data_IF_454139571304
#
_entry.id   IF_454139571304
#
_cell.length_a   1.000
_cell.length_b   1.000
_cell.length_c   1.000
_cell.angle_alpha   90.00
_cell.angle_beta   90.00
_cell.angle_gamma   90.00
#
_symmetry.space_group_name_H-M   'P 1'
#
loop_
_entity.id
_entity.type
_entity.pdbx_description
1 polymer ?
#
# COMPACT_ATOMS: atom_id res chain seq x y z
N UNK A 1 -0.56 26.15 6.72
CA UNK A 1 -1.69 26.05 6.41
C UNK A 1 -2.01 25.40 4.75
N UNK A 2 -1.18 25.40 4.28
CA UNK A 2 -1.25 24.36 2.59
C UNK A 2 -1.06 23.54 2.56
N UNK A 3 -0.05 22.62 3.54
CA UNK A 3 0.74 21.25 3.85
C UNK A 3 -0.13 20.42 4.60
N UNK A 4 -1.67 20.63 5.36
CA UNK A 4 -2.15 20.34 6.16
C UNK A 4 -3.55 19.71 5.09
N UNK A 5 -3.91 21.15 4.01
CA UNK A 5 -4.98 20.48 3.01
C UNK A 5 -5.02 19.71 2.25
N UNK A 6 -3.58 20.04 1.64
CA UNK A 6 -2.71 18.70 0.81
C UNK A 6 -2.65 17.19 1.22
N UNK A 7 -2.56 17.40 2.70
CA UNK A 7 -2.50 15.95 3.30
C UNK A 7 -3.90 15.50 3.21
N UNK A 8 -4.55 16.28 4.06
CA UNK A 8 -6.11 15.42 3.91
C UNK A 8 -6.49 15.60 2.88
N UNK A 9 -6.45 15.81 1.27
CA UNK A 9 -6.64 15.96 0.17
C UNK A 9 -5.96 14.21 0.13
N UNK A 10 -4.75 14.10 -0.08
CA UNK A 10 -3.98 12.66 -0.33
C UNK A 10 -4.30 11.28 0.74
N UNK A 11 -4.69 12.01 1.71
CA UNK A 11 -5.18 10.64 2.48
C UNK A 11 -6.49 10.36 2.47
N UNK A 12 -7.49 11.57 2.19
CA UNK A 12 -9.07 10.93 1.81
C UNK A 12 -9.16 10.68 0.35
N UNK A 13 -7.92 10.97 -0.44
CA UNK A 13 -8.32 9.80 -1.71
C UNK A 13 -7.77 8.45 -2.05
N UNK A 14 -6.98 7.91 -1.03
CA UNK A 14 -6.14 6.88 -1.07
C UNK A 14 -7.37 5.73 0.26
N UNK A 15 -7.89 6.87 1.34
CA UNK A 15 -9.15 5.94 2.34
C UNK A 15 -9.99 5.42 1.03
N UNK A 16 -10.42 6.99 -0.13
CA UNK A 16 -11.87 6.56 -0.94
C UNK A 16 -11.43 5.14 -1.60
N UNK A 17 -10.46 5.33 -2.25
CA UNK A 17 -9.18 3.63 -2.89
C UNK A 17 -9.76 2.73 -2.12
N UNK A 18 -10.20 2.23 -0.82
CA UNK A 18 -9.89 1.71 0.03
C UNK A 18 -8.69 1.07 1.14
N UNK A 19 -7.76 2.29 0.83
CA UNK A 19 -6.52 2.42 1.68
C UNK A 19 -6.79 2.58 3.00
N UNK A 20 -7.48 2.34 4.26
CA UNK A 20 -7.96 2.46 5.13
C UNK A 20 -7.30 1.64 6.51
N UNK A 21 -6.42 0.58 6.45
CA UNK A 21 -5.47 -0.23 7.09
C UNK A 21 -4.53 0.97 8.10
N UNK A 22 -3.53 0.44 8.76
CA UNK A 22 -2.44 0.90 9.21
C UNK A 22 -1.23 1.27 8.25
N UNK A 23 -0.92 2.06 8.25
CA UNK A 23 0.21 2.72 7.70
C UNK A 23 1.84 3.10 8.61
N UNK A 24 3.05 2.78 8.02
CA UNK A 24 4.21 2.85 8.85
C UNK A 24 5.05 3.72 7.74
N UNK A 25 5.27 5.01 8.22
CA UNK A 25 6.31 5.97 7.73
C UNK A 25 7.95 5.72 7.71
N UNK A 26 8.80 6.26 7.02
CA UNK A 26 10.45 5.78 7.41
C UNK A 26 10.81 6.11 8.95
N UNK A 27 10.30 6.98 9.22
CA UNK A 27 10.40 6.71 10.71
C UNK A 27 9.73 6.26 11.74
N UNK A 28 9.34 5.17 11.02
CA UNK A 28 8.10 4.08 12.35
C UNK A 28 7.33 5.08 12.71
N UNK A 29 6.63 5.95 12.23
CA UNK A 29 5.30 6.59 12.83
C UNK A 29 4.32 5.53 12.90
N UNK A 30 3.58 4.61 13.24
CA UNK A 30 2.46 3.86 13.23
C UNK A 30 0.97 4.56 13.40
N UNK A 31 -0.10 4.42 11.98
CA UNK A 31 -0.95 4.87 12.74
C UNK A 31 -2.02 4.78 11.38
N UNK A 32 -3.41 5.38 11.23
CA UNK A 32 -3.81 5.36 10.14
C UNK A 32 -3.15 6.50 9.08
N UNK A 33 -3.21 6.14 8.23
CA UNK A 33 -2.97 6.99 7.39
C UNK A 33 -2.51 8.49 7.24
N UNK A 34 -3.06 9.33 7.70
CA UNK A 34 -3.17 10.72 8.13
C UNK A 34 -2.39 10.91 8.97
N UNK A 35 -2.70 10.62 10.36
CA UNK A 35 -1.67 10.37 11.37
C UNK A 35 -0.82 10.01 11.87
N UNK A 36 -0.20 8.96 10.89
CA UNK A 36 1.52 8.22 10.52
C UNK A 36 1.45 9.69 9.85
N UNK A 37 1.13 10.10 8.55
CA UNK A 37 2.18 11.23 8.06
C UNK A 37 2.17 12.45 9.05
N UNK A 38 0.77 13.09 9.89
CA UNK A 38 0.48 13.87 10.08
C UNK A 38 1.82 14.20 10.86
N UNK A 39 2.03 13.15 12.85
CA UNK A 39 3.18 12.72 12.93
C UNK A 39 4.54 12.58 12.78
N UNK A 40 4.66 12.12 11.72
CA UNK A 40 6.11 12.58 10.63
C UNK A 40 6.13 14.18 10.28
N UNK A 41 5.33 14.63 9.71
CA UNK A 41 6.08 15.66 9.55
C UNK A 41 5.95 16.68 10.29
N UNK A 42 5.27 16.63 11.44
CA UNK A 42 5.52 17.20 13.07
C UNK A 42 6.75 16.92 13.53
N UNK A 43 7.11 15.57 13.13
CA UNK A 43 8.29 15.20 13.76
C UNK A 43 9.95 15.80 12.95
N UNK A 44 9.38 16.40 11.95
CA UNK A 44 10.50 16.98 11.01
C UNK A 44 10.55 18.43 10.83
N UNK A 45 9.62 19.05 11.68
CA UNK A 45 9.29 20.62 11.98
C UNK A 45 10.19 20.53 12.90
N UNK A 46 10.02 19.59 14.39
CA UNK A 46 10.34 19.67 15.53
C UNK A 46 11.73 19.13 15.34
N UNK A 47 12.75 19.04 14.66
CA UNK A 47 13.79 19.02 14.66
C UNK A 47 14.25 17.65 14.69
N UNK A 48 13.17 16.70 15.25
CA UNK A 48 13.51 15.30 15.47
C UNK A 48 14.02 14.24 14.56
N UNK A 49 12.90 14.92 13.74
CA UNK A 49 13.52 13.63 12.24
C UNK A 49 13.63 14.59 10.91
N UNK A 50 14.45 14.24 9.98
CA UNK A 50 14.26 14.88 8.71
C UNK A 50 13.81 14.97 7.69
N UNK A 51 13.14 16.20 6.55
CA UNK A 51 12.41 15.46 6.04
C UNK A 51 13.26 14.99 4.68
N UNK A 52 12.38 14.16 4.18
CA UNK A 52 13.04 13.23 3.48
C UNK A 52 13.79 13.84 2.27
N UNK A 53 15.08 13.53 1.84
CA UNK A 53 15.40 14.17 0.99
C UNK A 53 15.25 13.97 -0.95
N UNK A 54 14.45 12.89 -0.70
CA UNK A 54 13.57 12.21 -1.97
C UNK A 54 12.28 11.91 -1.64
N UNK A 55 12.23 10.50 -1.68
CA UNK A 55 10.33 10.35 -1.58
C UNK A 55 10.16 9.59 -0.05
N UNK A 56 9.11 9.78 0.67
CA UNK A 56 8.81 9.42 1.54
C UNK A 56 8.38 8.15 1.41
N UNK A 57 8.63 7.01 2.50
CA UNK A 57 8.28 5.74 2.11
C UNK A 57 7.01 5.30 2.91
N UNK A 58 5.81 4.89 2.65
CA UNK A 58 5.01 4.31 3.41
C UNK A 58 4.32 2.93 3.42
N UNK A 59 4.66 2.47 4.09
CA UNK A 59 4.49 0.58 3.99
C UNK A 59 2.55 0.41 4.85
N UNK A 60 2.37 -0.68 4.39
CA UNK A 60 0.89 -1.01 5.01
C UNK A 60 0.65 -2.51 4.26
N UNK A 61 -0.03 -3.13 5.42
CA UNK A 61 -0.48 -4.72 4.85
C UNK A 61 -2.13 -4.68 3.84
N UNK A 62 -2.30 -4.94 2.49
CA UNK A 62 -3.10 -5.15 2.25
C UNK A 62 -3.87 -6.31 2.40
N UNK A 63 -3.34 -7.10 2.61
CA UNK A 63 -4.09 -8.33 3.63
C UNK A 63 -3.23 -8.96 4.80
N UNK A 64 -3.44 -9.20 5.50
CA UNK A 64 -2.97 -9.84 7.05
C UNK A 64 -4.14 -10.95 7.60
N UNK A 65 -3.47 -12.06 7.89
CA UNK A 65 -4.57 -12.63 8.49
C UNK A 65 -3.74 -14.19 9.81
N UNK A 66 -2.75 -13.19 10.61
CA UNK A 66 -1.92 -13.87 11.46
C UNK A 66 -0.36 -14.33 10.11
N UNK A 67 0.11 -14.23 11.29
CA UNK A 67 1.77 -15.12 11.21
C UNK A 67 2.14 -16.29 10.05
N UNK A 68 0.94 -17.34 10.54
CA UNK A 68 0.93 -18.15 9.92
C UNK A 68 0.07 -18.36 8.28
N UNK A 69 0.13 -17.08 7.48
CA UNK A 69 -0.80 -17.40 6.57
C UNK A 69 0.25 -16.66 5.62
N UNK A 70 0.06 -16.78 4.15
CA UNK A 70 0.69 -15.44 3.18
C UNK A 70 -0.24 -14.04 3.62
N UNK A 71 0.49 -13.32 3.00
CA UNK A 71 0.15 -11.67 3.37
C UNK A 71 0.57 -10.90 2.05
N UNK A 72 -0.46 -10.12 1.74
CA UNK A 72 -0.15 -8.66 0.47
C UNK A 72 0.51 -7.52 1.45
N UNK A 73 1.67 -6.99 1.20
CA UNK A 73 2.06 -6.01 1.48
C UNK A 73 2.28 -4.63 1.04
N UNK A 74 2.10 -3.65 0.89
CA UNK A 74 2.06 -2.20 0.12
C UNK A 74 3.46 -1.38 0.86
N UNK A 75 3.84 -0.66 -0.36
CA UNK A 75 5.53 -0.03 -0.11
C UNK A 75 4.92 1.21 -1.33
N UNK A 76 4.84 2.32 -0.61
CA UNK A 76 4.32 3.49 -1.65
C UNK A 76 5.42 4.21 -1.73
N UNK A 77 5.98 5.09 -2.34
CA UNK A 77 6.85 6.47 -2.14
C UNK A 77 6.14 7.70 -2.47
N UNK A 78 6.41 8.55 -1.95
CA UNK A 78 5.15 9.76 -2.02
C UNK A 78 6.60 11.20 -1.85
N UNK A 79 6.42 11.77 -3.32
CA UNK A 79 6.93 13.15 -3.17
C UNK A 79 6.45 13.95 -2.23
N UNK A 80 7.41 14.70 -1.60
CA UNK A 80 6.96 16.05 -1.02
C UNK A 80 7.74 16.82 -1.87
N UNK A 81 7.42 17.79 -2.80
CA UNK A 81 7.66 19.00 -3.63
C UNK A 81 6.77 20.27 -3.36
N UNK A 82 7.37 21.25 -3.17
CA UNK A 82 6.69 22.50 -3.12
C UNK A 82 5.41 22.56 -2.26
N UNK A 83 4.86 21.82 -0.74
CA UNK A 83 3.97 21.47 -0.45
C UNK A 83 3.34 20.57 -0.33
N UNK A 84 3.10 20.09 -2.13
CA UNK A 84 2.38 19.21 -2.76
C UNK A 84 2.81 17.21 -2.19
N UNK A 85 1.50 17.00 -1.74
CA UNK A 85 2.04 15.42 -1.83
C UNK A 85 1.24 14.70 -3.07
N UNK A 86 2.61 13.52 -3.86
CA UNK A 86 1.94 12.99 -5.08
C UNK A 86 2.47 11.51 -4.84
N UNK A 87 2.16 10.56 -5.15
CA UNK A 87 2.52 9.25 -5.43
C UNK A 87 3.50 9.01 -6.30
N UNK A 88 4.66 8.77 -6.10
CA UNK A 88 5.44 8.36 -7.22
C UNK A 88 5.52 7.11 -7.52
N UNK A 89 5.60 6.05 -6.61
CA UNK A 89 5.80 4.71 -7.07
C UNK A 89 4.52 3.81 -6.33
N UNK A 90 4.62 2.92 -6.24
CA UNK A 90 3.52 2.01 -5.74
C UNK A 90 3.98 0.33 -5.91
N UNK A 91 4.83 -0.54 -5.09
CA UNK A 91 5.13 -1.66 -5.06
C UNK A 91 4.00 -2.76 -4.13
N UNK A 92 3.37 -3.67 -4.51
CA UNK A 92 2.45 -4.70 -4.10
C UNK A 92 3.59 -6.10 -3.99
N UNK A 93 3.48 -6.69 -3.10
CA UNK A 93 3.89 -7.69 -2.95
C UNK A 93 3.25 -8.78 -1.98
N UNK A 94 2.85 -10.27 -2.61
CA UNK A 94 2.48 -11.17 -1.82
C UNK A 94 3.82 -11.79 -1.24
N UNK A 95 4.28 -12.49 -0.08
CA UNK A 95 4.39 -13.32 0.91
C UNK A 95 4.05 -14.01 1.36
N UNK A 96 4.52 -15.50 1.34
CA UNK A 96 4.25 -16.49 2.23
C UNK A 96 4.45 -16.55 3.94
N UNK A 97 3.86 -17.33 4.47
CA UNK A 97 4.22 -17.27 5.76
C UNK A 97 5.66 -16.98 6.56
N UNK A 98 6.41 -17.58 5.97
CA UNK A 98 8.01 -17.31 6.03
C UNK A 98 8.92 -15.97 5.54
N UNK A 99 7.44 -15.21 4.80
CA UNK A 99 8.10 -13.76 4.13
C UNK A 99 8.75 -14.35 2.65
N UNK A 100 8.86 -15.19 1.99
CA UNK A 100 9.08 -15.47 0.77
C UNK A 100 8.14 -14.73 0.05
N UNK A 101 9.36 -14.20 -1.39
CA UNK A 101 8.12 -13.17 -2.16
C UNK A 101 7.58 -14.42 -3.47
N UNK A 102 6.10 -14.83 -3.11
CA UNK A 102 5.12 -15.41 -4.13
C UNK A 102 5.05 -14.40 -5.50
N UNK A 103 4.57 -13.05 -5.39
CA UNK A 103 4.66 -12.70 -6.35
C UNK A 103 4.33 -10.95 -6.10
N UNK A 104 5.43 -10.37 -6.92
CA UNK A 104 5.52 -8.76 -6.61
C UNK A 104 5.34 -7.79 -8.03
N UNK A 105 5.01 -6.88 -7.91
CA UNK A 105 4.56 -5.92 -8.89
C UNK A 105 5.18 -4.98 -8.67
N UNK A 106 5.41 -3.57 -9.30
CA UNK A 106 5.73 -2.79 -9.57
C UNK A 106 5.29 -1.37 -10.24
N UNK A 107 4.85 -0.38 -9.60
CA UNK A 107 3.89 0.66 -10.54
C UNK A 107 4.39 1.96 -10.74
N UNK A 108 4.86 2.54 -11.56
CA UNK A 108 5.44 3.68 -11.60
C UNK A 108 4.72 4.58 -12.08
N UNK A 109 5.40 5.98 -12.61
CA UNK A 109 4.55 7.01 -12.68
C UNK A 109 3.13 7.76 -12.50
N UNK A 110 3.08 7.05 -10.82
CA UNK A 110 1.96 7.61 -10.24
C UNK A 110 1.30 8.92 -9.90
N UNK A 111 0.00 8.76 -9.81
CA UNK A 111 -0.45 9.83 -8.78
C UNK A 111 -1.08 9.30 -8.22
N UNK A 112 -1.76 9.76 -6.81
CA UNK A 112 -2.62 9.94 -6.12
C UNK A 112 -4.19 9.23 -6.50
N UNK A 113 -4.23 9.83 -7.70
CA UNK A 113 -5.58 10.12 -8.63
C UNK A 113 -5.70 8.04 -8.98
N UNK A 114 -4.57 8.28 -10.11
CA UNK A 114 -3.79 7.12 -10.67
C UNK A 114 -3.54 5.56 -9.92
N UNK A 115 -3.61 5.67 -9.08
CA UNK A 115 -3.06 4.67 -7.94
C UNK A 115 -4.60 3.98 -8.23
N UNK A 116 -3.82 2.38 -7.66
CA UNK A 116 -5.19 1.41 -7.97
C UNK A 116 -5.90 1.09 -6.26
N UNK A 117 -7.51 0.89 -7.01
CA UNK A 117 -8.18 0.87 -5.58
C UNK A 117 -7.54 -0.51 -4.78
N UNK A 118 -7.79 -0.87 -3.60
CA UNK A 118 -7.16 -1.39 -2.91
C UNK A 118 -7.31 -3.00 -3.44
N UNK A 119 -8.78 -3.19 -3.69
CA UNK A 119 -9.06 -4.48 -4.23
C UNK A 119 -8.73 -5.01 -5.61
N UNK A 120 -7.93 -3.84 -6.41
CA UNK A 120 -7.39 -4.32 -7.44
C UNK A 120 -5.91 -4.33 -7.46
N UNK A 121 -5.25 -3.79 -6.57
CA UNK A 121 -4.13 -3.68 -6.22
C UNK A 121 -3.70 -5.38 -5.52
N UNK A 122 -5.08 -5.94 -4.53
CA UNK A 122 -4.70 -7.13 -4.20
C UNK A 122 -4.93 -8.33 -5.46
N UNK A 123 -5.43 -8.24 -6.50
CA UNK A 123 -5.70 -8.82 -7.48
C UNK A 123 -4.74 -8.88 -8.55
N UNK A 124 -3.75 -7.92 -8.07
CA UNK A 124 -2.36 -7.99 -8.90
C UNK A 124 -1.60 -8.63 -8.68
N UNK A 125 -1.76 -9.09 -7.13
CA UNK A 125 -0.67 -10.24 -6.99
C UNK A 125 -1.38 -11.39 -6.22
N UNK A 126 -2.37 -11.44 -6.16
CA UNK A 126 -3.45 -12.87 -6.16
C UNK A 126 -3.33 -13.35 -7.43
N UNK A 127 -3.03 -15.00 -7.63
CA UNK A 127 -3.40 -15.54 -8.54
C UNK A 127 -5.20 -15.75 -8.57
N UNK A 128 -5.71 -14.84 -9.30
CA UNK A 128 -6.95 -15.47 -9.68
C UNK A 128 -6.85 -17.19 -9.14
N UNK A 129 -8.21 -17.52 -8.87
CA UNK A 129 -7.82 -19.41 -9.08
C UNK A 129 -8.40 -19.50 -10.85
N UNK A 130 -7.90 -20.00 -11.42
CA UNK A 130 -7.98 -20.39 -12.72
C UNK A 130 -9.12 -21.63 -12.03
N UNK A 131 -10.21 -20.91 -11.97
CA UNK A 131 -11.54 -22.00 -12.53
C UNK A 131 -11.05 -23.10 -13.48
N UNK A 132 -10.10 -23.95 -13.01
CA UNK A 132 -10.72 -25.25 -13.64
C UNK A 132 -11.97 -25.53 -13.48
N UNK A 133 -12.46 -25.12 -14.28
CA UNK A 133 -13.49 -25.81 -14.67
C UNK A 133 -13.35 -27.04 -15.15
N UNK A 134 -12.39 -27.98 -14.69
CA UNK A 134 -12.32 -29.68 -15.24
C UNK A 134 -14.17 -30.19 -14.89
N UNK A 135 -14.38 -30.15 -16.28
CA UNK A 135 -15.76 -30.69 -16.35
C UNK A 135 -15.18 -32.53 -16.34
N UNK A 136 -15.17 -32.89 -15.32
CA UNK A 136 -15.22 -34.15 -15.05
C UNK A 136 -15.91 -35.18 -15.58
N UNK A 137 -15.69 -35.71 -16.94
CA UNK A 137 -16.49 -36.61 -17.38
C UNK A 137 -16.99 -37.54 -17.09
N UNK A 138 -18.87 -38.09 -16.45
CA UNK A 138 -19.16 -38.82 -16.19
C UNK A 138 -19.04 -39.66 -16.62
N UNK A 139 -18.20 -40.69 -16.19
CA UNK A 139 -18.01 -42.42 -16.79
C UNK A 139 -18.52 -43.18 -14.94
N UNK A 140 -19.33 -42.88 -14.70
CA UNK A 140 -19.86 -44.27 -14.04
C UNK A 140 -20.06 -45.30 -15.08
N UNK A 141 -18.99 -46.80 -15.03
CA UNK A 141 -18.87 -47.95 -15.39
C UNK A 141 -19.20 -49.32 -14.14
N UNK A 142 -19.93 -49.54 -14.85
CA UNK A 142 -20.03 -50.94 -13.89
C UNK A 142 -21.05 -50.84 -12.58
#
# INVERSE_FOLDING_TARGET
METLLELNRFAKILTDKGYNEYFHTQGAYAGKLKESLSEFFESCQKGTDNLPKHDLLLTSYLQWSGDEKPRIECAMWVKHLNEELSLSRMEIIKKDQFGQILKKIELKDLSVISAPKLTEAIAMVSDEPKQQTGQSPKRFML
#
